data_IF_525989361443
#
_entry.id   IF_525989361443
#
_cell.length_a   1.000
_cell.length_b   1.000
_cell.length_c   1.000
_cell.angle_alpha   90.00
_cell.angle_beta   90.00
_cell.angle_gamma   90.00
#
_symmetry.space_group_name_H-M   'P 1'
#
loop_
_entity.id
_entity.type
_entity.pdbx_description
1 polymer ?
#
# COMPACT_ATOMS: atom_id res chain seq x y z
N UNK A 1 11.73 15.01 18.67
CA UNK A 1 11.25 14.90 17.36
C UNK A 1 10.45 14.52 16.76
N UNK A 2 9.23 15.20 16.66
CA UNK A 2 8.02 14.71 15.74
C UNK A 2 8.34 13.68 14.86
N UNK A 3 8.24 12.53 14.35
CA UNK A 3 8.44 11.93 12.85
C UNK A 3 7.03 12.20 12.13
N UNK A 4 7.52 12.50 10.84
CA UNK A 4 6.80 13.27 9.81
C UNK A 4 5.73 11.29 9.59
N UNK A 5 4.62 11.56 8.99
CA UNK A 5 3.70 11.08 8.57
C UNK A 5 4.28 9.15 7.59
N UNK A 6 4.78 9.90 6.93
CA UNK A 6 5.70 9.44 5.72
C UNK A 6 6.97 8.74 6.07
N UNK A 7 7.71 9.16 7.28
CA UNK A 7 8.83 8.64 7.87
C UNK A 7 8.28 7.21 8.66
N UNK A 8 6.89 7.74 9.49
CA UNK A 8 6.42 6.35 10.21
C UNK A 8 6.00 5.47 9.44
N UNK A 9 5.00 5.66 8.26
CA UNK A 9 4.88 4.44 7.16
C UNK A 9 5.94 4.07 6.42
N UNK A 10 6.82 4.74 6.00
CA UNK A 10 8.02 3.96 5.47
C UNK A 10 8.50 2.94 6.43
N UNK A 11 9.18 3.57 8.11
CA UNK A 11 9.40 2.58 8.83
C UNK A 11 8.58 1.76 9.10
N UNK A 12 7.43 1.86 8.99
CA UNK A 12 6.27 0.47 9.44
C UNK A 12 5.96 -0.71 8.09
N UNK A 13 6.45 -0.64 7.15
CA UNK A 13 6.05 -1.05 6.21
C UNK A 13 7.52 -1.55 5.92
N UNK A 14 8.66 -1.20 5.85
CA UNK A 14 10.20 -1.88 6.39
C UNK A 14 9.69 -2.91 7.04
N UNK A 15 9.71 -2.61 8.39
CA UNK A 15 9.67 -3.89 9.70
C UNK A 15 8.43 -5.02 8.93
N UNK A 16 7.06 -4.60 7.80
CA UNK A 16 6.54 -5.92 7.70
C UNK A 16 6.94 -6.24 7.24
N UNK A 17 7.82 -5.79 6.06
CA UNK A 17 8.17 -6.77 4.88
C UNK A 17 9.72 -7.12 4.51
N UNK A 18 10.40 -6.98 6.25
CA UNK A 18 11.90 -6.98 6.20
C UNK A 18 11.93 -8.26 5.77
N UNK A 19 11.54 -9.26 5.72
CA UNK A 19 11.67 -10.93 5.26
C UNK A 19 11.04 -11.16 3.21
N UNK A 20 10.87 -9.74 3.14
CA UNK A 20 9.99 -10.65 2.04
C UNK A 20 10.82 -9.70 0.37
N UNK A 21 11.23 -10.69 -0.15
CA UNK A 21 11.92 -9.82 -1.76
C UNK A 21 11.48 -9.87 -2.83
N UNK A 22 11.46 -9.14 -3.66
CA UNK A 22 10.71 -8.76 -5.12
C UNK A 22 10.87 -10.08 -6.16
N UNK A 23 10.21 -10.22 -6.70
CA UNK A 23 10.27 -11.50 -7.80
C UNK A 23 11.03 -11.20 -8.69
N UNK A 24 12.13 -10.19 -8.58
CA UNK A 24 13.31 -9.87 -10.03
C UNK A 24 14.42 -10.75 -9.25
N UNK A 25 15.81 -11.17 -10.72
CA UNK A 25 16.51 -11.99 -10.66
C UNK A 25 17.70 -11.17 -9.52
N UNK A 26 17.99 -10.40 -8.70
CA UNK A 26 18.33 -10.19 -7.77
C UNK A 26 17.91 -9.96 -6.45
N UNK A 27 16.09 -10.40 -6.22
CA UNK A 27 16.17 -11.02 -5.04
C UNK A 27 15.54 -9.09 -4.08
N UNK A 28 15.82 -8.60 -4.79
CA UNK A 28 15.77 -7.14 -4.08
C UNK A 28 15.27 -6.85 -2.41
N UNK A 29 15.32 -6.20 -1.52
CA UNK A 29 14.12 -6.32 -0.88
C UNK A 29 12.87 -5.49 -1.01
N UNK A 30 12.05 -6.26 -0.65
CA UNK A 30 10.32 -5.75 -1.18
C UNK A 30 9.94 -4.02 -1.09
N UNK A 31 10.24 -3.67 0.47
CA UNK A 31 10.18 -2.44 0.83
C UNK A 31 10.43 -1.34 -0.67
N UNK A 32 11.50 -1.46 -1.67
CA UNK A 32 11.73 -1.21 -2.63
C UNK A 32 10.48 -0.71 -3.58
N UNK A 33 9.76 -1.92 -3.84
CA UNK A 33 8.42 -1.37 -4.54
C UNK A 33 7.52 -0.53 -3.87
N UNK A 34 7.28 -0.42 -2.53
CA UNK A 34 5.85 0.56 -1.87
C UNK A 34 6.83 2.05 -1.97
N UNK A 35 7.96 1.93 -1.90
CA UNK A 35 9.04 3.38 -2.17
C UNK A 35 8.90 3.85 -3.50
N UNK A 36 8.93 3.14 -4.87
CA UNK A 36 8.61 3.37 -6.16
C UNK A 36 7.09 3.47 -6.50
N UNK A 37 6.50 3.15 -5.45
CA UNK A 37 4.55 3.42 -5.51
C UNK A 37 4.63 4.82 -5.59
N UNK A 38 4.95 5.26 -4.22
CA UNK A 38 4.81 6.75 -3.74
C UNK A 38 5.65 7.79 -4.11
N UNK A 39 6.81 7.09 -4.47
CA UNK A 39 7.56 8.50 -5.36
C UNK A 39 6.80 8.41 -7.08
N UNK A 40 6.30 7.39 -7.50
CA UNK A 40 5.63 7.84 -9.02
C UNK A 40 4.57 8.55 -8.67
N UNK A 41 3.80 8.20 -7.25
CA UNK A 41 2.48 9.04 -7.19
C UNK A 41 2.87 10.46 -6.63
N UNK A 42 3.86 11.01 -6.03
CA UNK A 42 4.30 12.32 -5.65
C UNK A 42 5.63 13.31 -6.57
N UNK A 43 6.15 12.40 -7.87
CA UNK A 43 7.05 12.99 -8.12
C UNK A 43 6.14 12.94 -9.65
N UNK A 44 5.32 12.10 -10.11
CA UNK A 44 4.83 12.03 -11.53
C UNK A 44 3.44 12.21 -11.52
N UNK A 45 2.54 11.70 -10.86
CA UNK A 45 1.58 12.35 -10.08
C UNK A 45 1.20 13.25 -9.64
N UNK A 46 1.91 14.42 -9.46
CA UNK A 46 1.74 15.53 -8.90
C UNK A 46 0.85 15.17 -7.40
N UNK A 47 1.02 13.91 -6.99
CA UNK A 47 0.14 14.02 -5.43
C UNK A 47 0.84 14.78 -4.28
N UNK A 48 0.15 16.01 -3.62
CA UNK A 48 0.64 16.25 -2.45
C UNK A 48 -0.02 15.74 -0.80
N UNK A 49 -1.45 14.78 -1.23
CA UNK A 49 -2.19 14.17 -0.13
C UNK A 49 -1.15 13.04 0.62
N UNK A 50 -0.37 13.77 1.86
CA UNK A 50 0.21 12.87 2.69
C UNK A 50 -0.31 11.50 3.38
N UNK A 51 -2.07 11.60 3.44
CA UNK A 51 -2.56 10.26 3.74
C UNK A 51 -2.08 8.99 2.51
N UNK A 52 -2.69 9.64 1.22
CA UNK A 52 -2.46 9.12 0.13
C UNK A 52 -1.15 8.11 0.16
N UNK A 53 -0.07 9.06 0.16
CA UNK A 53 1.51 8.87 -0.03
C UNK A 53 1.89 7.86 1.06
N UNK A 54 1.16 7.81 2.09
CA UNK A 54 1.50 6.83 3.64
C UNK A 54 0.27 6.22 3.36
N UNK A 55 -0.45 6.01 2.55
CA UNK A 55 -1.30 4.49 2.32
C UNK A 55 -0.58 3.54 0.97
N UNK A 56 0.05 4.35 0.12
CA UNK A 56 0.88 3.74 -0.97
C UNK A 56 1.72 3.12 -0.70
N UNK A 57 2.83 3.74 0.79
CA UNK A 57 4.23 2.84 1.41
C UNK A 57 3.46 2.14 1.94
N UNK A 58 2.09 1.87 2.00
CA UNK A 58 1.72 0.83 3.33
C UNK A 58 0.30 -0.69 2.18
N UNK A 59 0.21 0.38 0.94
CA UNK A 59 -0.50 -0.58 0.35
C UNK A 59 -0.59 -2.60 0.46
N UNK A 60 0.47 -2.79 0.16
CA UNK A 60 0.72 -4.48 0.14
C UNK A 60 1.08 -5.07 2.06
N UNK A 61 0.56 -4.11 2.97
CA UNK A 61 0.76 -4.33 4.60
C UNK A 61 -0.57 -5.25 4.93
N UNK A 62 -1.49 -5.21 4.52
CA UNK A 62 -2.73 -5.79 4.66
C UNK A 62 -2.53 -7.12 4.32
N UNK A 63 -2.39 -7.30 2.48
CA UNK A 63 -2.30 -8.30 1.62
C UNK A 63 -1.23 -9.56 1.86
N UNK A 64 -0.20 -8.86 2.35
CA UNK A 64 1.36 -9.69 2.40
C UNK A 64 1.82 -10.15 3.60
N UNK A 65 1.28 -9.34 4.62
CA UNK A 65 2.13 -9.51 5.99
C UNK A 65 1.12 -9.54 7.06
N UNK A 66 1.35 -9.84 8.15
CA UNK A 66 0.41 -10.49 9.72
C UNK A 66 -0.40 -9.03 10.00
N UNK A 67 -0.12 -7.97 8.90
CA UNK A 67 -0.86 -6.47 9.36
C UNK A 67 -2.30 -6.62 9.60
N UNK A 68 -2.78 -6.05 10.56
CA UNK A 68 -4.89 -6.21 10.72
C UNK A 68 -4.74 -4.56 10.26
N UNK A 69 -6.17 -4.34 10.61
CA UNK A 69 -7.28 -3.49 10.38
C UNK A 69 -7.10 -2.61 11.69
N UNK A 70 -7.25 -3.34 12.37
CA UNK A 70 -6.72 -2.72 13.85
C UNK A 70 -5.28 -2.18 14.25
N UNK A 71 -4.32 -2.45 13.78
CA UNK A 71 -3.29 -1.98 13.62
C UNK A 71 -3.03 -0.60 13.26
N UNK A 72 -3.72 -0.88 11.69
CA UNK A 72 -2.90 0.16 10.74
C UNK A 72 -4.54 1.62 11.61
N UNK A 73 -5.24 1.35 11.72
CA UNK A 73 -6.40 2.72 12.61
C UNK A 73 -5.55 3.01 13.78
N UNK A 74 -5.05 2.40 14.54
CA UNK A 74 -3.90 2.99 16.05
C UNK A 74 -2.94 3.38 15.49
N UNK A 75 -2.20 3.33 14.28
CA UNK A 75 -1.03 3.55 14.22
C UNK A 75 -1.17 4.84 13.05
N UNK A 76 -2.40 4.63 11.99
CA UNK A 76 -1.96 5.95 11.13
C UNK A 76 -3.60 6.54 10.66
N UNK A 77 -4.75 5.68 11.15
CA UNK A 77 -5.78 6.43 11.44
C UNK A 77 -6.95 6.11 10.45
N UNK A 78 -8.06 6.39 10.53
CA UNK A 78 -9.63 5.19 9.50
C UNK A 78 -8.78 5.14 8.19
N UNK A 79 -9.18 7.04 7.46
CA UNK A 79 -8.63 7.36 6.17
C UNK A 79 -7.74 6.73 5.45
N UNK A 80 -6.30 6.23 6.30
CA UNK A 80 -5.49 5.23 5.65
C UNK A 80 -5.47 3.98 5.61
N UNK A 81 -6.14 3.58 6.57
CA UNK A 81 -6.70 2.51 6.81
C UNK A 81 -7.58 1.54 5.51
N UNK A 82 -8.76 2.66 5.08
CA UNK A 82 -9.45 2.13 4.48
C UNK A 82 -9.09 2.83 3.34
N UNK A 83 -7.80 3.38 2.21
CA UNK A 83 -7.12 3.24 1.65
C UNK A 83 -6.76 1.98 1.11
N UNK A 84 -5.99 1.28 2.14
CA UNK A 84 -4.80 0.20 2.31
C UNK A 84 -6.14 -0.71 1.96
N UNK A 85 -6.88 -0.93 2.83
CA UNK A 85 -8.48 -2.05 1.86
C UNK A 85 -8.60 -1.95 1.07
N UNK A 86 -8.87 -0.56 0.92
CA UNK A 86 -9.81 -0.71 -0.95
C UNK A 86 -8.59 -1.34 -2.08
N UNK A 87 -7.65 -1.31 -1.57
CA UNK A 87 -6.10 -1.55 -3.00
C UNK A 87 -6.09 -2.81 -2.27
N UNK A 88 -6.03 -3.76 -1.22
CA UNK A 88 -5.88 -4.35 -0.94
C UNK A 88 -6.71 -6.11 -1.71
N UNK A 89 -6.23 -7.14 -1.87
CA UNK A 89 -6.78 -8.35 -2.66
C UNK A 89 -7.16 -9.34 -1.58
N UNK A 90 -8.16 -9.75 -1.31
CA UNK A 90 -8.58 -11.04 -0.52
C UNK A 90 -7.40 -12.23 -0.54
N UNK A 91 -6.61 -12.68 -0.29
CA UNK A 91 -5.94 -13.90 -0.75
C UNK A 91 -6.50 -15.56 -0.32
N UNK A 92 -7.26 -15.37 0.31
CA UNK A 92 -8.38 -16.58 0.36
C UNK A 92 -8.89 -17.22 -0.84
N UNK A 93 -8.80 -16.27 -2.26
CA UNK A 93 -9.17 -16.57 -3.39
C UNK A 93 -8.30 -16.84 -4.21
N UNK A 94 -8.70 -17.52 -5.39
CA UNK A 94 -7.94 -17.94 -6.62
C UNK A 94 -7.67 -16.57 -7.38
N UNK A 95 -5.71 -16.67 -7.73
CA UNK A 95 -5.34 -15.63 -8.21
C UNK A 95 -6.32 -14.88 -9.37
N UNK A 96 -6.82 -16.13 -10.20
CA UNK A 96 -7.44 -15.53 -11.72
C UNK A 96 -9.05 -14.85 -10.48
N UNK A 97 -9.71 -15.27 -9.61
CA UNK A 97 -10.66 -14.63 -9.02
C UNK A 97 -10.14 -13.58 -8.69
N UNK A 98 -9.05 -12.80 -7.76
CA UNK A 98 -8.70 -11.80 -7.64
C UNK A 98 -8.30 -10.83 -8.75
N UNK A 99 -8.00 -11.45 -9.69
CA UNK A 99 -7.94 -10.82 -11.34
C UNK A 99 -9.38 -9.71 -11.50
N UNK A 100 -10.18 -11.24 -11.56
CA UNK A 100 -11.77 -10.85 -12.35
C UNK A 100 -12.29 -9.60 -10.96
N UNK A 101 -12.16 -9.58 -9.62
CA UNK A 101 -12.70 -8.63 -8.73
C UNK A 101 -11.79 -7.31 -8.66
N UNK A 102 -10.30 -7.05 -9.41
CA UNK A 102 -10.16 -5.90 -9.32
C UNK A 102 -10.33 -5.05 -10.83
N UNK A 103 -10.97 -6.36 -11.60
CA UNK A 103 -11.79 -5.35 -12.97
C UNK A 103 -13.16 -4.81 -12.61
N UNK A 104 -13.81 -5.55 -11.73
CA UNK A 104 -15.42 -5.47 -11.37
C UNK A 104 -15.02 -4.42 -10.43
N UNK A 105 -14.17 -3.64 -9.30
CA UNK A 105 -14.60 -3.12 -8.60
C UNK A 105 -13.46 -1.76 -9.06
N UNK A 106 -13.03 -1.70 -10.10
CA UNK A 106 -12.12 -0.54 -10.62
C UNK A 106 -12.98 0.93 -10.29
N UNK A 107 -14.25 0.63 -11.09
CA UNK A 107 -14.87 1.68 -11.01
C UNK A 107 -15.52 2.40 -9.75
N UNK A 108 -15.59 1.62 -8.54
CA UNK A 108 -15.98 1.70 -7.19
C UNK A 108 -15.03 1.92 -6.39
N UNK A 109 -13.96 2.45 -7.25
CA UNK A 109 -12.87 2.44 -6.20
C UNK A 109 -12.93 3.98 -5.98
N UNK A 110 -12.46 4.68 -4.51
CA UNK A 110 -11.96 6.39 -3.90
C UNK A 110 -11.21 6.94 -5.24
N UNK A 111 -10.45 8.40 -5.32
CA UNK A 111 -10.11 9.03 -6.54
C UNK A 111 -8.46 7.98 -5.68
N UNK A 112 -8.21 8.38 -3.95
CA UNK A 112 -7.14 7.78 -3.41
C UNK A 112 -6.78 6.20 -3.65
N UNK A 113 -7.65 5.29 -3.63
CA UNK A 113 -7.30 4.08 -4.08
C UNK A 113 -7.14 3.93 -5.71
N UNK A 114 -7.56 4.63 -6.65
CA UNK A 114 -7.26 4.58 -7.97
C UNK A 114 -5.80 4.90 -7.95
N UNK A 115 -5.48 6.02 -7.67
CA UNK A 115 -3.96 7.06 -7.87
C UNK A 115 -3.11 6.12 -7.50
N UNK A 116 -3.40 5.07 -6.02
CA UNK A 116 -2.35 3.77 -5.44
C UNK A 116 -2.67 2.63 -6.85
N UNK A 117 -3.90 2.25 -6.98
CA UNK A 117 -3.62 1.11 -8.32
C UNK A 117 -2.79 1.71 -9.39
N UNK A 118 -2.95 2.42 -9.77
CA UNK A 118 -2.22 2.98 -10.80
C UNK A 118 -0.98 3.17 -11.18
N UNK A 119 -0.26 3.80 -9.90
CA UNK A 119 1.02 3.40 -10.00
C UNK A 119 1.65 2.40 -9.70
#
# INVERSE_FOLDING_TARGET
MSTSLIEKALQFATEKHKNHTRKNKEKSPYIVHPIEVCHILSDVGGVEDVEILAAALLHDTLEDTPTNREELIENFGERICSLVEEVSDDKTLSKQKRKDLQIQHALELSKGATLIKLA
#
